data_IF_938810290058
#
_entry.id   IF_938810290058
#
_cell.length_a   1.000
_cell.length_b   1.000
_cell.length_c   1.000
_cell.angle_alpha   90.00
_cell.angle_beta   90.00
_cell.angle_gamma   90.00
#
_symmetry.space_group_name_H-M   'P 1'
#
loop_
_entity.id
_entity.type
_entity.pdbx_description
1 polymer ?
#
# COMPACT_ATOMS: atom_id res chain seq x y z
N UNK A 1 -6.51 -5.43 -19.98
CA UNK A 1 -6.01 -6.28 -19.66
C UNK A 1 -5.51 -6.56 -18.16
N UNK A 2 -6.02 -7.72 -17.74
CA UNK A 2 -5.97 -8.15 -16.06
C UNK A 2 -6.88 -7.54 -15.30
N UNK A 3 -7.89 -7.27 -14.89
CA UNK A 3 -8.93 -6.57 -13.82
C UNK A 3 -8.80 -8.06 -13.02
N UNK A 4 -8.22 -7.53 -12.01
CA UNK A 4 -7.87 -8.65 -11.20
C UNK A 4 -8.98 -8.79 -10.31
N UNK A 5 -9.89 -9.75 -10.79
CA UNK A 5 -11.50 -10.41 -10.03
C UNK A 5 -10.73 -11.13 -9.01
N UNK A 6 -10.79 -10.76 -8.02
CA UNK A 6 -10.55 -11.43 -6.45
C UNK A 6 -11.44 -13.02 -6.38
N UNK A 7 -10.71 -13.93 -7.44
CA UNK A 7 -11.45 -14.95 -7.41
C UNK A 7 -11.17 -15.63 -6.33
N UNK A 8 -12.35 -16.18 -5.84
CA UNK A 8 -12.49 -17.44 -4.46
C UNK A 8 -13.31 -18.26 -4.47
N UNK A 9 -13.23 -19.38 -5.48
CA UNK A 9 -13.60 -20.44 -5.21
C UNK A 9 -13.22 -21.35 -3.61
N UNK A 10 -14.01 -22.41 -3.41
CA UNK A 10 -13.56 -23.01 -2.40
C UNK A 10 -12.39 -23.58 -2.32
N UNK A 11 -11.81 -24.30 -3.26
CA UNK A 11 -10.29 -25.25 -3.76
C UNK A 11 -9.10 -23.98 -3.52
N UNK A 12 -9.51 -22.60 -4.59
CA UNK A 12 -8.21 -21.88 -3.82
C UNK A 12 -8.37 -21.23 -2.65
N UNK A 13 -9.06 -21.03 -2.02
CA UNK A 13 -9.06 -20.20 -0.54
C UNK A 13 -8.84 -21.49 0.17
N UNK A 14 -9.20 -23.08 -0.10
CA UNK A 14 -8.41 -23.73 1.21
C UNK A 14 -6.86 -24.18 0.32
N UNK A 15 -6.40 -23.93 -0.84
CA UNK A 15 -4.97 -24.03 -0.74
C UNK A 15 -4.55 -22.80 -0.38
N UNK A 16 -4.59 -21.40 -0.85
CA UNK A 16 -4.24 -20.06 -0.71
C UNK A 16 -3.90 -20.30 1.05
N UNK A 17 -4.87 -20.36 2.19
CA UNK A 17 -5.19 -20.22 3.02
C UNK A 17 -4.65 -21.30 3.81
N UNK A 18 -4.13 -22.62 2.92
CA UNK A 18 -3.99 -23.78 3.34
C UNK A 18 -5.02 -24.01 4.82
N UNK A 19 -6.02 -24.39 4.55
CA UNK A 19 -7.01 -25.01 5.57
C UNK A 19 -7.88 -25.99 4.36
N UNK A 20 -9.04 -26.76 5.49
CA UNK A 20 -9.70 -28.06 4.19
C UNK A 20 -10.58 -27.05 3.88
N UNK A 21 -10.99 -27.96 2.83
CA UNK A 21 -12.11 -27.45 1.81
C UNK A 21 -13.69 -27.56 2.67
N UNK A 22 -13.81 -27.97 3.44
CA UNK A 22 -14.77 -27.81 4.61
C UNK A 22 -14.70 -26.59 5.27
N UNK A 23 -13.64 -26.26 5.70
CA UNK A 23 -13.48 -25.16 6.30
C UNK A 23 -13.30 -23.71 5.25
N UNK A 24 -12.39 -24.05 4.58
CA UNK A 24 -12.84 -22.71 2.77
C UNK A 24 -14.43 -22.44 3.14
N UNK A 25 -14.81 -23.50 3.00
CA UNK A 25 -16.96 -23.37 2.55
C UNK A 25 -17.46 -22.66 3.69
N UNK A 26 -16.98 -23.06 5.04
CA UNK A 26 -17.34 -22.26 6.41
C UNK A 26 -16.80 -20.39 6.15
N UNK A 27 -15.73 -20.35 5.77
CA UNK A 27 -15.11 -19.22 5.81
C UNK A 27 -16.01 -18.51 4.54
N UNK A 28 -16.19 -18.95 3.30
CA UNK A 28 -17.15 -18.35 2.21
C UNK A 28 -18.33 -17.97 2.67
N UNK A 29 -19.22 -18.86 2.82
CA UNK A 29 -20.55 -18.77 3.66
C UNK A 29 -21.02 -18.02 5.03
N UNK A 30 -19.47 -17.87 5.78
CA UNK A 30 -19.86 -16.80 6.82
C UNK A 30 -19.37 -15.63 6.29
N UNK A 31 -18.48 -14.91 5.22
CA UNK A 31 -18.37 -13.76 4.65
C UNK A 31 -19.36 -12.78 3.74
N UNK A 32 -20.10 -14.39 3.30
CA UNK A 32 -21.29 -13.72 2.15
C UNK A 32 -22.58 -13.92 3.17
N UNK A 33 -22.29 -14.57 4.63
CA UNK A 33 -23.70 -14.03 5.11
C UNK A 33 -23.66 -12.90 5.96
N UNK A 34 -22.47 -12.62 6.19
CA UNK A 34 -22.39 -11.22 6.71
C UNK A 34 -22.44 -10.06 5.75
N UNK A 35 -22.24 -10.20 4.63
CA UNK A 35 -22.37 -9.21 3.30
C UNK A 35 -21.25 -8.65 3.14
N UNK A 36 -20.17 -9.78 3.49
CA UNK A 36 -18.90 -9.25 2.96
C UNK A 36 -18.20 -9.32 1.27
N UNK A 37 -18.39 -10.60 0.72
CA UNK A 37 -18.63 -11.01 0.25
C UNK A 37 -20.06 -11.40 -0.65
N UNK A 38 -20.49 -11.20 -2.04
CA UNK A 38 -21.72 -11.73 -2.84
C UNK A 38 -21.14 -12.08 -4.37
N UNK A 39 -21.92 -13.53 -4.69
CA UNK A 39 -22.13 -14.10 -5.11
C UNK A 39 -22.42 -13.37 -6.68
N UNK A 40 -21.38 -13.86 -7.19
CA UNK A 40 -21.39 -13.41 -9.03
C UNK A 40 -21.57 -13.88 -9.95
N UNK A 41 -21.22 -15.19 -9.64
CA UNK A 41 -21.81 -15.85 -11.33
C UNK A 41 -21.04 -17.51 -10.93
N UNK A 42 -21.77 -18.39 -11.52
CA UNK A 42 -20.99 -20.31 -11.38
C UNK A 42 -20.61 -20.13 -12.77
N UNK A 43 -19.39 -20.79 -12.69
CA UNK A 43 -18.28 -20.62 -13.76
C UNK A 43 -18.09 -22.09 -13.82
N UNK A 44 -17.12 -22.76 -15.23
CA UNK A 44 -16.34 -24.10 -14.93
C UNK A 44 -14.72 -24.27 -14.76
N UNK A 45 -14.88 -24.74 -13.75
CA UNK A 45 -12.99 -24.88 -13.71
C UNK A 45 -12.90 -26.48 -14.53
N UNK A 46 -11.04 -26.66 -14.97
CA UNK A 46 -10.58 -28.24 -15.00
C UNK A 46 -10.13 -28.65 -13.83
N UNK A 47 -10.65 -29.95 -13.88
CA UNK A 47 -10.95 -30.80 -12.55
C UNK A 47 -9.30 -31.44 -12.24
N UNK A 48 -8.93 -31.60 -13.73
CA UNK A 48 -7.96 -31.87 -14.10
C UNK A 48 -6.76 -31.42 -15.12
N UNK A 49 -5.66 -31.52 -15.22
CA UNK A 49 -4.87 -31.35 -16.57
C UNK A 49 -5.31 -32.61 -17.25
N UNK A 50 -5.76 -32.11 -18.72
CA UNK A 50 -5.41 -32.59 -19.65
C UNK A 50 -5.07 -32.81 -20.96
N UNK A 51 -4.43 -34.47 -21.43
CA UNK A 51 -4.09 -34.11 -23.01
C UNK A 51 -5.77 -33.85 -23.92
N UNK A 52 -5.20 -32.77 -24.85
CA UNK A 52 -6.00 -32.67 -26.01
C UNK A 52 -5.91 -34.02 -26.98
N UNK A 53 -6.76 -34.32 -27.68
CA UNK A 53 -7.12 -35.71 -28.33
C UNK A 53 -6.93 -36.80 -28.02
N UNK A 54 -6.40 -36.74 -26.61
CA UNK A 54 -6.64 -38.19 -26.08
C UNK A 54 -7.65 -38.36 -24.85
N UNK A 55 -7.78 -37.87 -24.21
CA UNK A 55 -8.89 -37.79 -23.28
C UNK A 55 -10.13 -36.29 -23.37
N UNK A 56 -11.23 -36.35 -23.12
CA UNK A 56 -12.19 -35.18 -22.72
C UNK A 56 -11.60 -34.34 -21.56
N UNK A 57 -12.06 -33.08 -21.37
CA UNK A 57 -11.54 -32.82 -20.21
C UNK A 57 -12.80 -32.54 -19.22
N UNK A 58 -12.90 -33.11 -18.25
CA UNK A 58 -12.93 -32.78 -17.07
C UNK A 58 -13.62 -31.65 -16.36
N UNK A 59 -14.60 -31.12 -16.49
CA UNK A 59 -14.80 -29.81 -15.63
C UNK A 59 -15.59 -29.85 -14.49
N UNK A 60 -15.51 -29.05 -13.49
CA UNK A 60 -16.44 -28.78 -12.28
C UNK A 60 -17.02 -27.15 -12.17
N UNK A 61 -17.83 -27.35 -11.71
CA UNK A 61 -19.01 -26.16 -11.37
C UNK A 61 -18.13 -25.90 -10.26
N UNK A 62 -18.26 -24.10 -10.63
CA UNK A 62 -17.58 -23.53 -9.29
C UNK A 62 -18.21 -22.25 -9.11
N UNK A 63 -18.64 -21.85 -7.93
CA UNK A 63 -19.44 -20.36 -7.79
C UNK A 63 -18.18 -19.22 -7.42
N UNK A 64 -18.68 -18.22 -8.24
CA UNK A 64 -17.35 -16.95 -7.93
C UNK A 64 -18.12 -15.98 -6.96
N UNK A 65 -17.53 -15.35 -6.58
CA UNK A 65 -17.80 -14.37 -5.65
C UNK A 65 -17.09 -13.10 -5.33
N UNK A 66 -17.68 -11.78 -5.53
CA UNK A 66 -17.16 -10.52 -5.22
C UNK A 66 -16.88 -9.78 -4.48
N UNK A 67 -15.68 -8.79 -3.72
CA UNK A 67 -16.23 -7.95 -2.68
C UNK A 67 -17.27 -7.08 -2.73
N UNK A 68 -17.74 -6.64 -1.38
CA UNK A 68 -18.71 -5.92 -1.54
C UNK A 68 -18.10 -4.50 -0.95
N UNK A 69 -18.71 -3.34 -0.91
CA UNK A 69 -17.98 -2.16 -0.17
C UNK A 69 -17.44 -2.87 1.21
N UNK A 70 -18.40 -3.43 2.03
CA UNK A 70 -18.29 -3.71 3.50
C UNK A 70 -17.14 -4.96 3.67
N UNK A 71 -17.03 -5.63 2.65
CA UNK A 71 -15.81 -6.62 2.59
C UNK A 71 -14.47 -5.93 1.93
N UNK A 72 -14.34 -4.73 1.35
CA UNK A 72 -13.05 -3.82 1.45
C UNK A 72 -12.72 -3.08 2.26
N UNK A 73 -13.83 -2.62 3.35
CA UNK A 73 -13.56 -1.86 4.41
C UNK A 73 -12.83 -3.13 5.38
N UNK A 74 -13.51 -4.15 5.69
CA UNK A 74 -12.71 -5.41 6.76
C UNK A 74 -11.32 -5.72 5.64
N UNK A 75 -11.43 -5.84 4.32
CA UNK A 75 -9.70 -6.17 4.04
C UNK A 75 -8.72 -4.62 4.41
N UNK A 76 -9.64 -4.11 4.82
CA UNK A 76 -8.37 -2.93 4.51
C UNK A 76 -8.24 -2.71 6.05
N UNK A 77 -9.16 -3.18 6.79
CA UNK A 77 -9.27 -3.04 8.78
C UNK A 77 -7.90 -3.99 9.36
N UNK A 78 -7.09 -2.85 9.85
CA UNK A 78 -6.22 -3.98 10.51
C UNK A 78 -6.26 -4.86 11.69
N UNK A 79 -6.34 -6.01 11.71
CA UNK A 79 -6.34 -6.51 13.15
C UNK A 79 -5.19 -6.24 13.91
N UNK A 80 -4.52 -5.04 13.86
CA UNK A 80 -3.48 -4.90 14.68
C UNK A 80 -4.28 -3.99 16.04
N UNK A 81 -3.22 -4.54 17.40
CA UNK A 81 -3.46 -3.59 18.27
C UNK A 81 -3.45 -2.06 17.96
N UNK A 82 -4.84 -1.66 17.98
CA UNK A 82 -4.75 0.40 17.98
C UNK A 82 -3.88 1.03 19.39
N UNK A 83 -3.40 1.96 18.56
CA UNK A 83 -2.20 2.59 19.60
C UNK A 83 -3.34 3.85 19.89
N UNK A 84 -3.25 4.63 21.10
CA UNK A 84 -3.63 6.01 21.38
C UNK A 84 -3.20 6.57 21.25
N UNK A 85 -4.17 8.14 20.93
CA UNK A 85 -3.86 8.87 19.97
C UNK A 85 -2.51 9.73 20.57
N UNK A 86 -2.31 9.83 21.83
CA UNK A 86 -0.66 9.93 22.23
C UNK A 86 0.28 9.54 21.78
N UNK A 87 0.27 8.43 21.77
CA UNK A 87 1.30 7.41 20.41
C UNK A 87 1.57 8.17 19.14
N UNK A 88 0.25 8.27 18.55
CA UNK A 88 0.40 8.94 16.93
C UNK A 88 0.91 10.36 17.35
N UNK A 89 0.28 10.82 18.32
CA UNK A 89 1.38 12.49 18.42
C UNK A 89 2.80 12.42 18.61
N UNK A 90 3.12 11.20 19.27
CA UNK A 90 4.38 11.41 19.54
C UNK A 90 4.72 10.76 17.88
N UNK A 91 4.58 9.72 17.25
CA UNK A 91 5.03 9.41 16.11
C UNK A 91 5.81 10.64 15.18
N UNK A 92 4.10 11.54 14.86
CA UNK A 92 4.68 12.57 14.02
C UNK A 92 5.64 13.30 14.79
N UNK A 93 5.84 13.84 16.18
CA UNK A 93 6.91 14.86 16.18
C UNK A 93 8.36 14.02 15.88
N UNK A 94 8.09 12.74 16.44
CA UNK A 94 9.39 12.45 15.98
C UNK A 94 9.73 12.27 14.28
N UNK A 95 9.02 12.12 13.63
CA UNK A 95 9.21 11.83 12.26
C UNK A 95 9.63 12.81 11.50
N UNK A 96 8.78 14.73 11.83
CA UNK A 96 9.38 15.68 11.92
C UNK A 96 10.49 16.21 12.01
N UNK A 97 11.44 15.64 13.19
CA UNK A 97 12.60 15.56 13.04
C UNK A 97 13.41 14.84 12.30
N UNK A 98 13.16 13.91 12.21
CA UNK A 98 13.64 13.05 11.01
C UNK A 98 13.71 13.64 9.45
N UNK A 99 12.41 14.04 9.06
CA UNK A 99 12.43 14.90 7.84
C UNK A 99 13.28 16.29 7.97
N UNK A 100 13.58 17.09 9.30
CA UNK A 100 14.75 17.89 9.18
C UNK A 100 16.06 17.79 8.83
N UNK A 101 16.29 16.67 9.76
CA UNK A 101 17.77 15.44 9.62
C UNK A 101 17.75 15.06 8.14
N UNK A 102 17.12 14.30 7.52
CA UNK A 102 16.94 14.12 6.35
C UNK A 102 17.35 14.64 5.16
N UNK A 103 16.90 16.36 5.27
CA UNK A 103 16.92 17.58 4.64
C UNK A 103 18.42 17.96 4.76
N UNK A 104 18.88 17.54 5.71
CA UNK A 104 20.55 18.35 6.35
C UNK A 104 21.54 17.14 5.64
N UNK A 105 20.84 15.87 5.55
CA UNK A 105 22.15 14.27 5.38
C UNK A 105 22.06 14.30 3.73
N UNK A 106 23.12 13.74 3.07
CA UNK A 106 23.70 13.51 2.08
C UNK A 106 22.59 12.40 0.93
N UNK A 107 21.62 12.75 1.03
CA UNK A 107 20.33 11.68 0.40
C UNK A 107 20.31 12.88 -0.93
N UNK A 108 19.75 11.82 -2.04
CA UNK A 108 19.61 12.61 -3.51
C UNK A 108 18.20 13.69 -3.84
N UNK A 109 17.74 13.02 -2.65
CA UNK A 109 16.30 13.95 -2.24
C UNK A 109 16.14 14.43 -1.25
N UNK A 110 15.42 15.91 -1.09
CA UNK A 110 14.91 16.53 -0.33
C UNK A 110 13.33 16.17 0.06
N UNK A 111 12.51 16.62 1.40
CA UNK A 111 11.27 16.34 1.72
C UNK A 111 10.31 17.64 1.77
N UNK A 112 10.32 18.63 0.84
CA UNK A 112 9.62 19.94 1.23
C UNK A 112 8.27 19.72 1.35
N UNK A 113 7.63 18.30 1.45
CA UNK A 113 6.43 18.34 1.86
C UNK A 113 6.17 17.14 2.57
N UNK A 114 5.37 17.05 3.59
CA UNK A 114 4.69 16.02 4.82
C UNK A 114 3.21 16.66 4.98
N UNK A 115 2.38 15.66 4.35
CA UNK A 115 0.93 15.49 4.84
C UNK A 115 0.61 14.29 5.78
N UNK A 116 -0.04 14.75 6.71
CA UNK A 116 -0.86 12.95 7.40
C UNK A 116 -2.54 13.26 6.97
N UNK A 117 -2.69 12.10 6.74
CA UNK A 117 -3.85 12.04 6.33
C UNK A 117 -5.12 10.83 7.18
N UNK A 118 -6.07 10.24 6.99
CA UNK A 118 -6.44 8.86 7.30
C UNK A 118 -7.24 9.58 8.75
N UNK A 119 -7.18 8.40 9.49
CA UNK A 119 -7.87 7.99 11.23
C UNK A 119 -7.23 9.53 11.66
N UNK A 120 -5.98 9.30 11.64
CA UNK A 120 -5.22 10.97 12.64
C UNK A 120 -6.08 12.33 12.89
N UNK A 121 -6.56 12.45 11.48
CA UNK A 121 -7.34 13.31 11.09
C UNK A 121 -8.19 13.53 11.27
N UNK A 122 -9.16 12.75 11.55
CA UNK A 122 -10.90 12.38 11.77
C UNK A 122 -10.51 12.53 12.86
N UNK A 123 -9.88 12.31 13.97
CA UNK A 123 -9.90 12.67 15.11
C UNK A 123 -9.83 11.06 15.98
N UNK A 124 -9.84 10.07 15.50
CA UNK A 124 -10.01 8.95 16.43
C UNK A 124 -9.25 8.95 17.45
N UNK A 125 -9.97 8.35 18.38
CA UNK A 125 -8.93 8.16 19.91
C UNK A 125 -7.70 7.20 19.71
N UNK A 126 -8.41 5.79 18.98
CA UNK A 126 -7.29 4.99 18.70
C UNK A 126 -7.00 4.36 17.03
N UNK A 127 -5.93 4.72 16.97
CA UNK A 127 -5.31 4.60 15.41
C UNK A 127 -4.08 2.87 15.61
N UNK A 128 -4.77 2.54 13.99
CA UNK A 128 -3.62 1.20 13.76
C UNK A 128 -3.01 2.33 13.24
N UNK A 129 -2.73 3.19 12.83
CA UNK A 129 -1.30 3.44 12.41
C UNK A 129 -1.56 5.20 12.14
N UNK A 130 -0.15 5.60 11.50
CA UNK A 130 -0.59 7.09 11.18
C UNK A 130 0.01 6.99 9.84
N UNK A 131 -1.24 7.58 9.02
CA UNK A 131 -0.78 7.61 7.59
C UNK A 131 0.18 8.94 7.08
N UNK A 132 1.15 8.91 6.53
CA UNK A 132 1.84 9.84 6.00
C UNK A 132 2.45 9.61 4.44
N UNK A 133 2.23 11.03 3.75
CA UNK A 133 2.38 11.07 2.91
C UNK A 133 4.08 12.14 2.71
N UNK A 134 4.28 11.82 2.02
CA UNK A 134 6.25 12.57 1.69
C UNK A 134 5.80 13.09 -0.01
N UNK A 135 6.36 14.40 0.02
CA UNK A 135 6.54 14.82 -1.77
C UNK A 135 8.65 14.72 -1.49
N UNK A 136 8.74 14.67 -2.45
CA UNK A 136 10.67 14.69 -2.51
C UNK A 136 10.82 15.26 -4.03
N UNK A 137 11.55 16.55 -3.81
CA UNK A 137 12.47 16.83 -4.49
C UNK A 137 13.89 16.56 -5.04
N UNK A 138 14.74 16.22 -5.65
CA UNK A 138 16.03 16.42 -6.49
C UNK A 138 16.66 17.85 -5.32
N UNK A 139 17.60 17.55 -4.67
CA UNK A 139 18.32 18.61 -3.90
C UNK A 139 18.73 19.49 -4.73
N UNK A 140 19.48 18.95 -6.04
CA UNK A 140 20.37 19.76 -6.92
C UNK A 140 19.19 19.94 -8.54
N UNK A 141 19.63 21.24 -8.74
CA UNK A 141 18.80 21.59 -10.34
C UNK A 141 19.25 21.39 -11.44
N UNK A 142 20.45 20.30 -11.67
CA UNK A 142 20.98 19.90 -12.78
C UNK A 142 20.42 18.55 -12.98
N UNK A 143 19.70 17.75 -14.42
CA UNK A 143 19.80 16.59 -14.11
C UNK A 143 20.85 15.37 -13.80
N UNK A 144 21.99 16.10 -14.39
CA UNK A 144 23.23 15.46 -14.53
C UNK A 144 23.84 14.79 -12.96
N UNK A 145 23.74 16.21 -11.86
CA UNK A 145 24.15 16.34 -11.00
C UNK A 145 23.51 15.36 -9.97
N UNK A 146 22.17 15.34 -10.11
CA UNK A 146 21.02 14.75 -9.68
C UNK A 146 21.24 13.07 -9.97
N UNK A 147 21.28 12.72 -11.28
CA UNK A 147 21.47 11.29 -11.58
C UNK A 147 23.09 11.01 -11.06
N UNK A 148 24.11 11.38 -10.91
CA UNK A 148 25.24 11.56 -10.61
C UNK A 148 25.08 10.83 -9.18
N UNK A 149 24.51 12.13 -7.99
CA UNK A 149 24.18 11.80 -6.73
C UNK A 149 23.21 10.06 -6.55
N UNK A 150 22.20 9.93 -7.32
CA UNK A 150 21.57 8.84 -7.03
C UNK A 150 22.08 7.39 -7.42
N UNK A 151 23.08 7.19 -8.40
CA UNK A 151 24.18 7.07 -8.64
C UNK A 151 25.56 6.55 -7.42
N UNK A 152 25.63 7.18 -7.41
CA UNK A 152 27.00 7.22 -5.62
C UNK A 152 25.69 6.76 -4.40
N UNK A 153 24.53 7.06 -4.31
CA UNK A 153 23.50 6.18 -3.32
C UNK A 153 23.41 4.73 -3.52
N UNK A 154 23.29 4.33 -5.03
CA UNK A 154 22.61 2.86 -5.26
C UNK A 154 24.23 2.96 -4.81
N UNK A 155 25.70 2.84 -5.30
CA UNK A 155 26.83 2.27 -4.88
C UNK A 155 26.78 2.04 -3.56
N UNK A 156 26.57 3.37 -2.83
CA UNK A 156 26.72 2.91 -1.13
C UNK A 156 25.90 2.14 -0.74
N UNK A 157 24.55 1.56 -1.37
CA UNK A 157 23.62 0.65 -0.78
C UNK A 157 24.46 -0.64 -0.90
N UNK A 158 24.75 -0.92 -2.75
CA UNK A 158 25.70 -2.04 -2.55
C UNK A 158 26.69 -2.30 -1.62
N UNK A 159 27.91 -1.27 -1.31
CA UNK A 159 28.49 -1.50 -0.80
C UNK A 159 28.13 -1.57 1.00
N UNK A 160 27.33 -1.48 1.43
CA UNK A 160 26.93 -1.76 2.65
C UNK A 160 25.57 -2.84 2.95
N UNK A 161 26.00 -3.93 1.84
CA UNK A 161 25.03 -5.38 2.01
C UNK A 161 24.07 -5.66 1.39
N UNK A 162 23.28 -4.24 0.41
CA UNK A 162 21.94 -4.33 0.21
C UNK A 162 21.84 -4.87 -1.77
N UNK A 163 21.24 -6.21 -1.43
CA UNK A 163 20.63 -6.65 -2.63
C UNK A 163 19.44 -5.72 -3.28
N UNK A 164 18.91 -5.89 -4.50
CA UNK A 164 17.99 -5.68 -5.18
C UNK A 164 18.03 -6.66 -6.51
N UNK A 165 16.53 -7.23 -5.92
CA UNK A 165 15.40 -8.28 -6.92
C UNK A 165 15.57 -7.90 -8.14
N UNK A 166 14.73 -6.43 -8.18
CA UNK A 166 14.70 -5.98 -9.61
C UNK A 166 15.25 -4.92 -9.74
N UNK A 167 15.51 -5.15 -11.18
CA UNK A 167 16.11 -3.17 -11.85
C UNK A 167 15.42 -1.96 -11.17
N UNK A 168 13.98 -2.22 -11.18
CA UNK A 168 13.18 -1.08 -10.92
C UNK A 168 13.27 -0.66 -9.25
N UNK A 169 13.96 -1.80 -8.70
CA UNK A 169 14.07 -1.39 -7.31
C UNK A 169 15.19 -0.59 -6.72
N UNK A 170 16.06 -0.84 -7.91
CA UNK A 170 17.81 -0.62 -7.62
C UNK A 170 17.16 1.26 -7.95
N UNK A 171 16.77 1.43 -9.03
CA UNK A 171 16.42 2.79 -9.92
C UNK A 171 15.56 3.44 -8.80
N UNK A 172 14.25 2.70 -8.30
CA UNK A 172 14.12 3.54 -7.20
C UNK A 172 14.84 4.04 -5.51
N UNK A 173 15.32 3.66 -5.52
CA UNK A 173 16.13 3.36 -4.34
C UNK A 173 16.55 4.83 -3.82
N UNK A 174 16.86 5.37 -4.71
CA UNK A 174 17.51 7.06 -3.92
C UNK A 174 15.85 7.75 -3.27
N UNK A 175 15.05 7.10 -3.89
CA UNK A 175 14.10 7.88 -3.38
C UNK A 175 13.27 6.96 -2.24
N UNK A 176 13.67 5.36 -2.41
CA UNK A 176 12.97 4.84 -0.64
C UNK A 176 13.94 4.74 0.28
N UNK A 177 15.14 5.36 0.08
CA UNK A 177 15.95 5.34 1.37
C UNK A 177 15.39 6.47 2.46
N UNK A 178 15.07 7.30 2.02
CA UNK A 178 14.43 8.79 2.35
C UNK A 178 13.40 8.10 3.02
N UNK A 179 12.45 7.48 2.40
CA UNK A 179 11.09 7.25 2.75
C UNK A 179 11.47 5.68 3.97
N UNK A 180 12.47 5.05 3.74
CA UNK A 180 13.18 3.99 4.47
C UNK A 180 13.30 4.83 6.07
N UNK A 181 14.10 5.40 5.95
CA UNK A 181 15.02 6.32 6.96
C UNK A 181 14.06 7.19 7.97
N UNK A 182 13.23 7.92 7.14
CA UNK A 182 11.84 8.17 7.87
C UNK A 182 10.91 7.69 8.05
N UNK A 183 10.75 6.06 8.37
CA UNK A 183 10.15 5.31 8.60
C UNK A 183 10.67 4.88 9.66
N UNK A 184 11.67 4.50 10.08
CA UNK A 184 12.93 3.98 10.85
C UNK A 184 12.31 2.93 11.20
N UNK A 185 11.81 1.68 10.81
CA UNK A 185 10.84 0.54 11.38
C UNK A 185 9.93 1.01 12.95
N UNK A 186 9.65 2.48 12.48
CA UNK A 186 8.78 2.56 13.33
C UNK A 186 7.01 1.87 13.82
N UNK A 187 6.86 1.10 14.03
CA UNK A 187 5.55 0.49 14.52
C UNK A 187 4.56 1.02 14.43
N UNK A 188 3.29 1.25 13.94
CA UNK A 188 1.95 2.45 13.77
C UNK A 188 2.52 3.51 13.17
N UNK A 189 3.72 3.31 11.83
CA UNK A 189 3.69 4.63 11.01
C UNK A 189 3.89 4.32 9.71
N UNK A 190 2.81 4.30 8.79
CA UNK A 190 3.05 4.19 7.35
C UNK A 190 3.37 5.50 6.18
N UNK A 191 4.52 5.18 5.25
CA UNK A 191 4.87 6.26 4.81
C UNK A 191 4.90 6.30 3.29
N UNK A 192 4.10 6.98 2.11
CA UNK A 192 3.71 6.98 0.79
C UNK A 192 4.62 8.02 0.28
N UNK A 193 4.81 7.88 -0.84
CA UNK A 193 5.12 8.96 -1.82
C UNK A 193 3.53 10.15 -2.08
N UNK A 194 4.12 11.24 -2.53
CA UNK A 194 2.70 11.96 -2.67
C UNK A 194 2.03 11.72 -4.24
N UNK A 195 2.94 10.94 -4.72
CA UNK A 195 2.27 10.25 -5.94
C UNK A 195 0.73 9.09 -5.79
N UNK A 196 1.78 8.11 -4.73
CA UNK A 196 0.43 7.15 -3.92
C UNK A 196 -0.71 7.98 -3.51
N UNK A 197 -0.49 8.83 -2.52
CA UNK A 197 -1.62 9.45 -1.94
C UNK A 197 -2.35 10.53 -2.92
N UNK A 198 -1.89 11.19 -3.90
CA UNK A 198 -2.74 11.87 -5.16
C UNK A 198 -3.56 10.73 -5.65
N UNK A 199 -2.77 9.62 -6.14
CA UNK A 199 -3.96 8.47 -6.91
C UNK A 199 -4.51 7.54 -6.36
N UNK A 200 -4.54 7.46 -5.13
CA UNK A 200 -5.46 6.56 -4.35
C UNK A 200 -6.61 6.79 -4.40
N UNK A 201 -7.80 5.70 -4.36
CA UNK A 201 -9.32 6.09 -4.06
C UNK A 201 -9.23 6.96 -2.98
N UNK A 202 -10.52 7.98 -2.88
CA UNK A 202 -10.71 9.08 -1.76
C UNK A 202 -12.00 8.23 -1.65
N UNK A 203 -12.39 8.06 -0.33
CA UNK A 203 -13.79 7.73 0.30
C UNK A 203 -14.06 9.56 0.58
N UNK A 204 -15.76 9.28 0.94
CA UNK A 204 -16.23 10.03 1.52
C UNK A 204 -15.96 11.24 2.72
N UNK A 205 -15.17 10.23 3.76
CA UNK A 205 -14.65 10.58 5.02
C UNK A 205 -13.36 10.61 4.99
N UNK A 206 -12.28 10.95 3.45
CA UNK A 206 -11.32 11.49 3.22
C UNK A 206 -10.66 12.41 3.73
N UNK A 207 -9.47 12.37 4.69
CA UNK A 207 -9.18 13.70 5.34
C UNK A 207 -7.83 13.53 5.87
N UNK A 208 -7.14 14.80 5.56
CA UNK A 208 -5.15 15.46 5.27
C UNK A 208 -5.54 16.70 6.03
N UNK A 209 -4.05 16.86 6.06
CA UNK A 209 -3.48 17.90 6.78
C UNK A 209 -2.13 17.94 6.14
N UNK A 210 -1.59 18.94 6.24
CA UNK A 210 -0.55 19.37 5.21
C UNK A 210 0.19 19.95 6.75
N UNK A 211 1.59 19.02 7.16
CA UNK A 211 2.28 19.58 8.60
C UNK A 211 3.37 19.96 7.54
N UNK A 212 4.20 20.06 6.66
CA UNK A 212 5.15 20.98 5.95
C UNK A 212 4.53 21.62 4.53
N UNK A 213 5.17 22.05 3.96
CA UNK A 213 4.80 22.49 2.29
C UNK A 213 3.86 23.38 2.08
N UNK A 214 3.53 23.44 1.08
CA UNK A 214 2.29 24.34 0.37
C UNK A 214 1.25 23.98 0.38
N UNK A 215 0.16 24.37 1.46
CA UNK A 215 -1.13 23.78 1.53
C UNK A 215 -2.34 23.70 0.27
N UNK A 216 -1.47 24.97 -0.60
CA UNK A 216 -2.94 25.32 -1.75
C UNK A 216 -2.35 24.33 -2.89
N UNK A 217 -1.14 23.81 -3.16
CA UNK A 217 -0.47 23.40 -4.19
C UNK A 217 -0.77 21.87 -3.66
N UNK A 218 -0.75 21.39 -2.66
CA UNK A 218 -1.17 19.99 -2.30
C UNK A 218 -3.08 20.01 -2.83
N UNK A 219 -3.66 21.14 -2.25
CA UNK A 219 -5.24 21.02 -2.87
C UNK A 219 -5.36 21.01 -4.27
N UNK A 220 -4.76 22.06 -5.24
CA UNK A 220 -4.51 22.02 -6.52
C UNK A 220 -4.05 20.48 -7.26
N UNK A 221 -3.14 19.93 -6.99
CA UNK A 221 -2.75 18.77 -7.43
C UNK A 221 -3.63 17.54 -7.24
N UNK A 222 -4.84 17.65 -5.86
CA UNK A 222 -5.89 16.53 -5.75
C UNK A 222 -7.00 16.92 -6.23
N UNK A 223 -7.12 18.29 -6.75
CA UNK A 223 -8.46 18.88 -7.47
C UNK A 223 -8.09 18.67 -9.24
N UNK A 224 -6.95 18.48 -9.33
CA UNK A 224 -6.80 18.22 -10.55
C UNK A 224 -7.03 16.29 -10.61
N UNK A 225 -6.43 15.55 -10.14
CA UNK A 225 -6.93 14.30 -10.23
C UNK A 225 -7.84 13.81 -9.63
N UNK A 226 -9.12 14.53 -9.55
CA UNK A 226 -10.47 13.74 -9.18
C UNK A 226 -11.31 14.19 -10.71
N UNK A 227 -10.51 14.65 -11.53
CA UNK A 227 -11.17 15.39 -13.17
C UNK A 227 -11.17 14.45 -14.12
#
# INVERSE_FOLDING_TARGET
>A
MAHWLTLMDTLFVAARCKVSTHKAKEVIKTLADGGYIEFDHRGRELLNSYRPGVEKPRYREVDYYKLTDKGIELRNASAATKMPRTKADQIIVALLKRVEEANAMDFAYRIPTVIVYGSYVRGEPFLSDVDIAVGLEGKWDSDEERDRREKERIKFAFASGRTFSKFIDQLSWPKYEVQRYLKARTRGLSVHGLDDFISMQKDKNFAYRVLRGDADRVAAQLGEAVR
#
